data_IF_786987711016
#
_entry.id   IF_786987711016
#
_cell.length_a   1.000
_cell.length_b   1.000
_cell.length_c   1.000
_cell.angle_alpha   90.00
_cell.angle_beta   90.00
_cell.angle_gamma   90.00
#
_symmetry.space_group_name_H-M   'P 1'
#
loop_
_entity.id
_entity.type
_entity.pdbx_description
1 polymer ?
#
# COMPACT_ATOMS: atom_id res chain seq x y z
N UNK A 1 -3.48 -0.27 -5.99
CA UNK A 1 -3.67 1.25 -6.29
C UNK A 1 -2.88 2.08 -5.82
N UNK A 2 -3.51 2.24 -4.59
CA UNK A 2 -2.37 3.13 -3.78
C UNK A 2 -1.01 2.69 -3.70
N UNK A 3 -0.54 1.55 -3.47
CA UNK A 3 0.48 0.96 -3.25
C UNK A 3 1.90 1.60 -4.37
N UNK A 4 1.09 1.19 -5.99
CA UNK A 4 1.65 1.45 -6.93
C UNK A 4 1.90 3.35 -7.30
N UNK A 5 0.68 4.00 -7.03
CA UNK A 5 0.77 5.20 -7.30
C UNK A 5 2.29 5.69 -5.82
N UNK A 6 2.03 5.33 -5.18
CA UNK A 6 3.39 5.23 -4.07
C UNK A 6 4.36 5.19 -4.47
N UNK A 7 5.01 4.13 -5.16
CA UNK A 7 5.80 3.91 -5.61
C UNK A 7 6.86 4.75 -6.55
N UNK A 8 5.65 5.10 -7.61
CA UNK A 8 6.04 5.84 -8.79
C UNK A 8 6.19 7.25 -8.48
N UNK A 9 5.61 7.64 -7.13
CA UNK A 9 5.97 8.89 -6.95
C UNK A 9 7.18 9.12 -6.52
N UNK A 10 7.54 8.41 -5.97
CA UNK A 10 9.12 7.96 -4.85
C UNK A 10 10.07 8.10 -6.01
N UNK A 11 9.77 7.39 -7.38
CA UNK A 11 10.85 6.88 -8.09
C UNK A 11 10.96 8.39 -8.98
N UNK A 12 9.81 9.20 -9.14
CA UNK A 12 9.82 10.64 -10.01
C UNK A 12 10.30 11.53 -8.84
N UNK A 13 10.43 11.19 -7.65
CA UNK A 13 11.01 11.74 -6.73
C UNK A 13 12.86 12.01 -6.96
N UNK A 14 12.71 10.78 -6.99
CA UNK A 14 14.66 10.52 -6.95
C UNK A 14 14.71 10.64 -8.52
N UNK A 15 14.23 10.55 -9.64
CA UNK A 15 14.82 10.76 -10.93
C UNK A 15 15.06 12.07 -10.83
N UNK A 16 13.97 13.20 -10.49
CA UNK A 16 14.02 14.47 -10.23
C UNK A 16 15.61 14.99 -10.03
N UNK A 17 16.30 14.51 -9.26
CA UNK A 17 17.89 14.95 -8.73
C UNK A 17 18.55 14.02 -8.00
N UNK A 18 19.03 13.12 -9.08
CA UNK A 18 19.54 11.24 -7.97
C UNK A 18 20.36 11.18 -7.22
N UNK A 19 21.69 12.59 -7.18
CA UNK A 19 22.67 12.63 -6.46
C UNK A 19 22.15 13.70 -5.36
N UNK A 20 21.30 13.83 -5.03
CA UNK A 20 20.63 14.57 -3.96
C UNK A 20 19.61 13.46 -3.19
N UNK A 21 18.96 12.59 -3.92
CA UNK A 21 17.60 12.40 -3.61
C UNK A 21 18.23 10.62 -3.62
N UNK A 22 19.73 10.59 -3.56
CA UNK A 22 20.18 9.02 -3.61
C UNK A 22 19.67 8.32 -2.76
N UNK A 23 18.46 8.27 -1.68
CA UNK A 23 18.27 7.40 -0.82
C UNK A 23 16.86 7.84 -0.03
N UNK A 24 16.24 7.68 0.32
CA UNK A 24 14.82 7.81 1.34
C UNK A 24 15.39 8.54 2.54
N UNK A 25 16.51 8.47 3.19
CA UNK A 25 16.28 9.68 3.79
C UNK A 25 17.05 10.84 3.14
N UNK A 26 17.69 10.95 2.14
CA UNK A 26 17.99 11.85 1.66
C UNK A 26 17.04 12.97 1.19
N UNK A 27 16.31 11.98 0.35
CA UNK A 27 15.07 12.72 0.52
C UNK A 27 13.98 13.44 1.17
N UNK A 28 13.67 12.86 2.47
CA UNK A 28 13.38 13.07 3.52
C UNK A 28 13.98 14.55 4.23
N UNK A 29 15.00 14.20 4.17
CA UNK A 29 15.93 15.67 4.65
C UNK A 29 15.95 16.83 3.82
N UNK A 30 15.80 16.11 2.37
CA UNK A 30 15.41 17.74 1.43
C UNK A 30 14.20 18.20 1.45
N UNK A 31 13.65 17.34 1.72
CA UNK A 31 11.71 17.66 1.61
C UNK A 31 11.73 18.84 3.52
N UNK A 32 12.19 17.78 4.01
CA UNK A 32 12.22 19.32 5.55
C UNK A 32 12.48 19.97 5.01
N UNK A 33 14.00 20.28 4.33
CA UNK A 33 14.80 21.06 4.46
C UNK A 33 14.32 22.35 3.81
N UNK A 34 13.57 21.83 2.62
CA UNK A 34 12.57 23.10 1.43
C UNK A 34 11.32 22.97 2.25
N UNK A 35 10.92 22.51 3.35
CA UNK A 35 9.36 23.22 4.30
C UNK A 35 8.25 22.11 2.98
N UNK A 36 8.62 21.30 2.21
CA UNK A 36 7.95 20.67 1.46
C UNK A 36 7.34 19.66 2.05
N UNK A 37 7.28 18.88 3.23
CA UNK A 37 6.43 17.81 3.80
C UNK A 37 5.53 18.00 4.26
N UNK A 38 4.56 19.55 4.43
CA UNK A 38 3.46 19.65 3.86
C UNK A 38 2.47 19.25 2.36
N UNK A 39 2.94 19.81 1.27
CA UNK A 39 2.90 19.08 0.06
C UNK A 39 1.59 18.43 0.05
N UNK A 40 0.37 18.70 -0.79
CA UNK A 40 0.06 17.54 -1.22
C UNK A 40 0.32 16.10 -1.65
N UNK A 41 1.36 16.55 -2.32
CA UNK A 41 2.28 14.87 -2.95
C UNK A 41 3.62 15.32 -2.43
N UNK A 42 4.14 14.50 -1.84
CA UNK A 42 5.60 14.94 -0.84
C UNK A 42 6.25 13.26 -0.57
N UNK A 43 7.72 13.06 -0.68
CA UNK A 43 8.11 12.06 -0.58
C UNK A 43 7.68 11.34 0.70
N UNK A 44 7.86 12.01 1.76
CA UNK A 44 7.21 10.85 2.91
C UNK A 44 6.17 10.81 3.09
N UNK A 45 5.03 11.30 2.35
CA UNK A 45 3.31 11.14 2.28
C UNK A 45 3.43 10.13 1.54
N UNK A 46 4.32 9.50 0.48
CA UNK A 46 4.02 8.82 -0.51
C UNK A 46 4.44 7.37 0.42
N UNK A 47 5.94 7.16 1.20
CA UNK A 47 6.41 6.52 1.65
C UNK A 47 5.57 6.35 2.61
N UNK A 48 4.60 6.64 3.14
CA UNK A 48 3.83 6.44 4.27
C UNK A 48 2.69 5.27 3.88
N UNK A 49 2.18 5.88 2.73
CA UNK A 49 1.41 4.80 1.86
C UNK A 49 2.09 3.35 1.27
N UNK A 50 3.44 3.30 0.70
CA UNK A 50 4.05 2.35 0.19
C UNK A 50 4.40 1.25 1.87
N UNK A 51 4.91 1.75 3.35
CA UNK A 51 4.72 1.01 4.45
C UNK A 51 3.81 0.19 4.70
N UNK A 52 2.38 1.37 4.80
CA UNK A 52 1.33 0.72 5.46
C UNK A 52 1.09 -0.59 3.96
N UNK A 53 1.10 -0.39 3.03
CA UNK A 53 0.79 -1.65 1.36
C UNK A 53 1.43 -2.58 1.85
N UNK A 54 3.32 -2.69 2.63
CA UNK A 54 4.27 -3.54 2.92
C UNK A 54 3.52 -4.37 4.18
N UNK A 55 2.70 -3.64 4.97
CA UNK A 55 2.60 -4.13 6.48
C UNK A 55 0.60 -5.09 5.96
N UNK A 56 0.24 -4.83 4.58
CA UNK A 56 -0.82 -5.19 4.56
C UNK A 56 -0.50 -6.66 4.12
N UNK A 57 0.45 -6.24 3.23
CA UNK A 57 0.66 -7.27 2.10
C UNK A 57 2.34 -8.47 3.29
N UNK A 58 2.22 -8.03 4.42
CA UNK A 58 3.33 -8.88 5.28
C UNK A 58 2.24 -9.63 6.33
N UNK A 59 1.01 -9.27 6.32
CA UNK A 59 0.39 -9.54 7.63
C UNK A 59 -0.98 -10.56 6.90
N UNK A 60 -0.75 -10.37 5.18
CA UNK A 60 -1.47 -11.74 4.30
C UNK A 60 -0.37 -12.52 4.37
N UNK A 61 0.71 -12.43 4.12
CA UNK A 61 1.48 -13.92 3.81
C UNK A 61 1.34 -14.29 5.27
N UNK A 62 1.78 -13.68 6.26
CA UNK A 62 2.00 -14.37 7.56
C UNK A 62 0.17 -15.52 7.98
N UNK A 63 -0.49 -14.23 7.57
CA UNK A 63 -2.09 -15.40 7.54
C UNK A 63 -1.97 -16.73 6.33
N UNK A 64 -1.68 -16.65 5.19
CA UNK A 64 -1.14 -17.63 4.70
C UNK A 64 -0.11 -18.77 4.78
N UNK A 65 0.79 -18.34 5.02
CA UNK A 65 2.06 -19.44 4.53
C UNK A 65 2.41 -19.84 6.20
N UNK A 66 1.80 -18.83 7.50
CA UNK A 66 2.58 -19.05 8.29
C UNK A 66 1.16 -20.22 9.65
N UNK A 67 0.42 -19.07 9.81
CA UNK A 67 -0.46 -19.55 10.36
C UNK A 67 -1.69 -20.22 9.74
N UNK A 68 -2.16 -20.75 8.91
CA UNK A 68 -2.96 -21.61 8.18
C UNK A 68 -3.05 -21.62 6.99
N UNK A 69 -2.26 -22.52 6.65
CA UNK A 69 -2.05 -22.52 4.68
C UNK A 69 -3.89 -22.94 3.98
N UNK A 70 -4.53 -23.21 4.93
CA UNK A 70 -5.91 -23.57 4.12
C UNK A 70 -6.58 -22.67 4.58
N UNK A 71 -6.34 -21.53 5.17
CA UNK A 71 -7.51 -20.12 5.83
C UNK A 71 -7.61 -19.99 3.98
N UNK A 72 -8.89 -19.90 4.02
CA UNK A 72 -9.87 -19.04 2.41
C UNK A 72 -9.33 -17.92 2.67
N UNK A 73 -9.04 -17.60 0.68
CA UNK A 73 -7.91 -16.44 0.85
C UNK A 73 -9.16 -14.90 0.84
N UNK A 74 -10.35 -15.12 0.83
CA UNK A 74 -10.81 -13.70 1.01
C UNK A 74 -10.90 -13.88 2.54
N UNK A 75 -11.17 -14.48 4.00
CA UNK A 75 -11.06 -14.37 4.96
C UNK A 75 -9.53 -13.58 5.22
N UNK A 76 -8.95 -14.18 4.70
CA UNK A 76 -7.53 -13.98 4.89
C UNK A 76 -6.48 -12.60 4.56
N UNK A 77 -7.20 -12.14 3.13
CA UNK A 77 -7.46 -10.76 2.57
C UNK A 77 -8.42 -9.76 3.76
N UNK A 78 -9.27 -10.06 3.90
CA UNK A 78 -10.00 -9.35 4.96
C UNK A 78 -9.84 -8.88 6.35
N UNK A 79 -9.08 -9.77 6.92
CA UNK A 79 -8.52 -9.74 8.13
C UNK A 79 -7.60 -8.98 7.94
N UNK A 80 -6.82 -9.53 7.09
CA UNK A 80 -5.53 -8.81 6.90
C UNK A 80 -5.50 -7.19 6.17
N UNK A 81 -6.63 -6.93 5.71
CA UNK A 81 -7.22 -5.26 5.42
C UNK A 81 -7.47 -4.69 6.55
N UNK A 82 -8.36 -5.20 7.65
CA UNK A 82 -9.04 -4.73 8.76
C UNK A 82 -7.85 -4.45 9.54
N UNK A 83 -6.70 -5.37 9.72
CA UNK A 83 -5.48 -4.97 10.37
C UNK A 83 -4.61 -3.53 10.20
N UNK A 84 -4.41 -2.98 9.36
CA UNK A 84 -3.90 -2.35 8.59
C UNK A 84 -3.99 -1.37 7.56
N UNK A 85 -4.76 -1.43 6.61
CA UNK A 85 -5.36 -0.16 5.10
C UNK A 85 -6.91 0.40 6.33
N UNK A 86 -7.32 -0.71 6.89
CA UNK A 86 -8.80 0.12 6.78
C UNK A 86 -8.92 1.08 7.76
N UNK A 87 -7.78 1.48 8.35
CA UNK A 87 -7.95 2.51 9.46
C UNK A 87 -7.19 4.30 9.04
N UNK A 88 -6.67 3.57 7.61
CA UNK A 88 -6.59 4.79 6.91
C UNK A 88 -7.08 4.98 5.61
N UNK A 89 -8.04 4.59 5.25
CA UNK A 89 -8.93 4.49 4.08
C UNK A 89 -10.18 5.27 4.98
N UNK A 90 -10.55 6.16 3.93
CA UNK A 90 -11.77 7.19 3.79
C UNK A 90 -12.64 6.43 3.41
N UNK A 91 -13.64 6.61 3.72
CA UNK A 91 -15.50 5.90 3.01
C UNK A 91 -15.24 5.52 1.61
N UNK A 92 -14.66 6.55 0.71
CA UNK A 92 -14.71 5.64 -0.77
C UNK A 92 -13.68 5.10 -0.97
N UNK A 93 -12.25 4.38 -0.02
CA UNK A 93 -11.37 4.13 -0.53
C UNK A 93 -11.65 2.17 0.15
N UNK A 94 -12.34 2.47 0.87
CA UNK A 94 -13.01 1.26 1.87
C UNK A 94 -14.09 0.83 0.86
N UNK A 95 -14.93 1.61 0.32
CA UNK A 95 -16.41 1.21 -0.21
C UNK A 95 -15.32 0.57 -1.71
N UNK A 96 -14.31 1.49 -2.69
CA UNK A 96 -13.62 0.21 -3.62
C UNK A 96 -13.21 -0.54 -3.30
N UNK A 97 -12.39 -0.82 -2.14
CA UNK A 97 -11.77 -2.17 -2.10
C UNK A 97 -12.92 -3.69 -1.46
N UNK A 98 -14.06 -2.77 -1.10
CA UNK A 98 -14.96 -3.84 -0.57
C UNK A 98 -15.58 -4.49 -2.23
N UNK A 99 -15.73 -4.14 -3.12
CA UNK A 99 -16.05 -3.93 -4.40
C UNK A 99 -14.89 -5.09 -4.93
N UNK A 100 -13.81 -4.46 -5.04
CA UNK A 100 -12.80 -5.26 -5.58
C UNK A 100 -12.49 -6.52 -4.89
N UNK A 101 -12.75 -7.18 -3.89
CA UNK A 101 -13.03 -8.46 -3.08
C UNK A 101 -13.92 -8.86 -3.96
N UNK A 102 -15.28 -8.66 -3.73
CA UNK A 102 -16.40 -8.88 -4.16
C UNK A 102 -16.22 -9.84 -5.80
N UNK A 103 -15.74 -8.71 -6.77
CA UNK A 103 -15.11 -9.36 -8.09
C UNK A 103 -14.29 -9.88 -7.94
N UNK A 104 -13.27 -9.77 -7.13
CA UNK A 104 -12.15 -11.29 -7.16
C UNK A 104 -12.64 -12.17 -6.73
N UNK A 105 -13.87 -12.72 -5.87
CA UNK A 105 -14.18 -13.65 -5.25
C UNK A 105 -14.98 -14.43 -6.65
N UNK A 106 -15.74 -13.59 -7.34
CA UNK A 106 -16.63 -13.98 -8.56
C UNK A 106 -16.00 -14.52 -9.53
N UNK A 107 -14.35 -14.15 -10.04
CA UNK A 107 -13.79 -14.61 -10.46
C UNK A 107 -13.09 -15.80 -10.32
N UNK A 108 -12.66 -16.07 -9.22
CA UNK A 108 -11.91 -17.00 -8.45
C UNK A 108 -13.04 -18.33 -8.74
N UNK A 109 -14.62 -18.22 -7.83
CA UNK A 109 -15.33 -19.30 -8.12
C UNK A 109 -16.19 -19.26 -9.91
N UNK A 110 -15.97 -18.40 -10.96
CA UNK A 110 -15.76 -18.45 -12.18
C UNK A 110 -14.44 -19.23 -12.88
N UNK A 111 -13.23 -19.29 -12.30
CA UNK A 111 -11.72 -19.77 -13.43
C UNK A 111 -11.62 -21.27 -12.70
N UNK A 112 -11.82 -21.42 -11.15
CA UNK A 112 -11.71 -22.80 -10.45
C UNK A 112 -13.11 -23.64 -10.51
N UNK A 113 -13.92 -23.81 -11.14
CA UNK A 113 -14.85 -24.77 -11.48
C UNK A 113 -15.00 -25.26 -12.65
#
# INVERSE_FOLDING_TARGET
MLCVIALQRLEAIHESNPLTNSNLVEIFKSETSKGNGKKRVSGSKSFVWLTRSLDFTSALLQALLVKDPKKNMEQAVQESYDATLKPWHGWIASAAYRVIITISSFFFSSTFQ
#
